data_IF_738007090664
#
_entry.id   IF_738007090664
#
_cell.length_a   1.000
_cell.length_b   1.000
_cell.length_c   1.000
_cell.angle_alpha   90.00
_cell.angle_beta   90.00
_cell.angle_gamma   90.00
#
_symmetry.space_group_name_H-M   'P 1'
#
loop_
_entity.id
_entity.type
_entity.pdbx_description
1 polymer ?
#
# COMPACT_ATOMS: atom_id res chain seq x y z
N UNK A 1 35.48 -28.63 46.72
CA UNK A 1 35.20 -26.95 45.75
C UNK A 1 34.18 -26.99 44.92
N UNK A 2 32.92 -26.91 44.86
CA UNK A 2 31.44 -26.95 44.30
C UNK A 2 31.67 -25.92 43.50
N UNK A 3 32.24 -26.12 42.20
CA UNK A 3 31.86 -24.49 40.76
C UNK A 3 30.44 -24.97 40.28
N UNK A 4 29.55 -23.73 40.75
CA UNK A 4 28.52 -23.48 40.38
C UNK A 4 27.65 -23.43 38.76
N UNK A 5 26.88 -24.51 38.12
CA UNK A 5 27.21 -24.91 36.53
C UNK A 5 26.64 -22.98 35.99
N UNK A 6 26.93 -22.64 35.11
CA UNK A 6 26.88 -21.52 34.16
C UNK A 6 25.24 -20.76 34.04
N UNK A 7 25.00 -20.25 34.63
CA UNK A 7 23.46 -19.93 34.48
C UNK A 7 22.85 -19.64 32.72
N UNK A 8 22.06 -20.66 32.64
CA UNK A 8 21.54 -20.35 31.07
C UNK A 8 20.65 -19.14 30.92
N UNK A 9 21.44 -18.33 29.94
CA UNK A 9 21.42 -16.78 29.27
C UNK A 9 20.11 -17.24 28.71
N UNK A 10 19.23 -17.07 28.70
CA UNK A 10 17.88 -17.14 28.28
C UNK A 10 18.24 -16.32 27.25
N UNK A 11 17.97 -16.80 25.41
CA UNK A 11 18.20 -16.10 24.42
C UNK A 11 16.56 -15.30 24.49
N UNK A 12 16.90 -13.96 24.83
CA UNK A 12 15.72 -13.08 24.45
C UNK A 12 16.14 -13.03 22.81
N UNK A 13 15.84 -13.96 21.89
CA UNK A 13 14.99 -13.21 20.73
C UNK A 13 14.62 -11.88 21.01
N UNK A 14 15.04 -10.62 20.06
CA UNK A 14 14.52 -9.78 20.10
C UNK A 14 12.83 -9.92 19.51
N UNK A 15 11.66 -9.44 20.14
CA UNK A 15 9.96 -9.88 19.42
C UNK A 15 9.77 -9.80 17.96
N UNK A 16 9.98 -10.38 16.96
CA UNK A 16 9.40 -10.08 15.80
C UNK A 16 8.90 -9.18 15.43
N UNK A 17 9.61 -7.93 14.98
CA UNK A 17 8.08 -6.19 14.89
C UNK A 17 7.77 -6.97 13.25
N UNK A 18 6.42 -7.76 13.40
CA UNK A 18 5.42 -7.44 12.33
C UNK A 18 5.80 -6.20 11.72
N UNK A 19 6.55 -5.43 10.70
CA UNK A 19 6.21 -4.52 9.68
C UNK A 19 4.86 -4.23 9.24
N UNK A 20 4.16 -2.75 9.68
CA UNK A 20 2.95 -2.69 9.46
C UNK A 20 2.85 -1.75 8.07
N UNK A 21 2.41 -2.59 7.03
CA UNK A 21 2.38 -1.47 6.04
C UNK A 21 0.85 -0.54 5.93
N UNK A 22 0.93 0.31 5.34
CA UNK A 22 -0.33 1.31 5.00
C UNK A 22 -0.64 1.71 3.50
N UNK A 23 -1.45 1.29 2.85
CA UNK A 23 -1.87 1.44 1.46
C UNK A 23 -2.79 2.42 1.07
N UNK A 24 -2.32 3.27 0.62
CA UNK A 24 -3.99 4.47 -0.07
C UNK A 24 -4.01 4.13 -1.33
N UNK A 25 -4.89 3.40 -1.18
CA UNK A 25 -6.36 3.56 -2.35
C UNK A 25 -6.33 1.97 -3.05
N UNK A 26 -7.11 1.48 -3.75
CA UNK A 26 -6.81 0.24 -3.72
C UNK A 26 -7.52 0.20 -5.85
N UNK A 27 -6.74 1.05 -6.32
CA UNK A 27 -6.68 0.37 -7.96
C UNK A 27 -5.56 0.10 -7.86
N UNK A 28 -5.64 -0.44 -9.50
CA UNK A 28 -4.35 -1.35 -9.83
C UNK A 28 -3.24 -0.73 -9.03
N UNK A 29 -2.54 0.26 -9.19
CA UNK A 29 -1.08 0.32 -8.95
C UNK A 29 -1.15 -0.23 -7.14
N UNK A 30 -2.41 0.49 -6.06
CA UNK A 30 -2.36 -0.18 -4.88
C UNK A 30 -2.88 -1.78 -4.68
N UNK A 31 -2.91 -2.00 -5.69
CA UNK A 31 -3.41 -3.27 -5.18
C UNK A 31 -2.34 -4.44 -5.42
N UNK A 32 -1.61 -3.85 -6.40
CA UNK A 32 -0.49 -4.41 -6.76
C UNK A 32 0.77 -4.42 -5.47
N UNK A 33 0.85 -3.39 -5.80
CA UNK A 33 1.68 -3.15 -4.10
C UNK A 33 1.46 -3.78 -2.92
N UNK A 34 0.05 -3.75 -2.53
CA UNK A 34 -0.50 -4.53 -1.29
C UNK A 34 -0.18 -6.09 -1.60
N UNK A 35 -0.43 -6.51 -2.29
CA UNK A 35 0.52 -8.02 -3.23
C UNK A 35 1.92 -8.10 -3.09
N UNK A 36 2.67 -7.03 -3.42
CA UNK A 36 3.91 -6.88 -2.97
C UNK A 36 4.53 -7.20 -1.48
N UNK A 37 3.73 -6.53 -0.85
CA UNK A 37 4.00 -6.03 1.13
C UNK A 37 3.22 -7.17 1.52
N UNK A 38 2.40 -7.83 1.13
CA UNK A 38 1.85 -9.18 1.86
C UNK A 38 2.73 -9.94 1.51
N UNK A 39 3.13 -10.45 0.02
CA UNK A 39 4.53 -11.38 -0.53
C UNK A 39 5.47 -11.05 0.64
N UNK A 40 6.42 -9.85 0.91
CA UNK A 40 7.32 -8.71 1.51
C UNK A 40 6.79 -10.00 3.20
N UNK A 41 5.76 -10.09 3.36
CA UNK A 41 5.61 -10.27 5.19
C UNK A 41 5.03 -9.49 5.74
N UNK A 42 4.56 -8.38 5.23
CA UNK A 42 3.88 -6.89 5.82
C UNK A 42 2.57 -7.30 6.22
N UNK A 43 1.80 -6.96 7.71
CA UNK A 43 0.78 -7.03 7.90
C UNK A 43 0.46 -5.92 7.09
N UNK A 44 -0.04 -5.59 6.14
CA UNK A 44 -0.77 -4.64 5.19
C UNK A 44 -2.54 -4.51 5.43
N UNK A 45 -2.32 -2.97 5.70
CA UNK A 45 -3.66 -2.23 5.41
C UNK A 45 -4.04 -1.96 4.23
N UNK A 46 -5.13 -1.91 3.20
CA UNK A 46 -5.67 -1.14 2.32
C UNK A 46 -6.28 0.35 2.71
N UNK A 47 -6.01 1.58 2.68
CA UNK A 47 -7.22 2.61 3.10
C UNK A 47 -7.97 3.33 1.73
N UNK A 48 -8.89 2.62 1.51
CA UNK A 48 -9.47 3.24 0.39
C UNK A 48 -11.34 3.57 0.49
N UNK A 49 -12.17 4.31 -0.59
CA UNK A 49 -12.99 5.00 -0.53
C UNK A 49 -13.97 3.62 -0.27
N UNK A 50 -14.09 3.14 -1.27
CA UNK A 50 -15.15 1.74 -1.60
C UNK A 50 -15.53 0.99 -0.14
N UNK A 51 -16.57 0.84 0.23
CA UNK A 51 -17.36 0.02 1.37
C UNK A 51 -16.24 -1.27 0.97
N UNK A 52 -16.02 -2.25 2.60
CA UNK A 52 -15.16 -3.25 2.43
C UNK A 52 -15.77 -4.44 2.23
N UNK A 53 -17.62 -4.78 1.39
CA UNK A 53 -18.02 -5.58 0.55
C UNK A 53 -18.05 -5.38 -0.73
N UNK A 54 -17.39 -4.19 -1.22
CA UNK A 54 -16.85 -3.70 -2.55
C UNK A 54 -16.04 -5.63 -3.27
N UNK A 55 -15.93 -4.90 -4.56
CA UNK A 55 -14.99 -5.94 -5.25
C UNK A 55 -13.66 -5.88 -5.11
N UNK A 56 -13.20 -4.82 -4.83
CA UNK A 56 -11.47 -4.39 -3.94
C UNK A 56 -11.38 -4.26 -3.03
N UNK A 57 -12.76 -4.55 -1.84
CA UNK A 57 -12.58 -4.74 -0.37
C UNK A 57 -12.08 -6.19 -0.30
N UNK A 58 -13.18 -7.36 -1.29
CA UNK A 58 -12.98 -8.78 -1.52
C UNK A 58 -11.61 -9.20 -1.64
N UNK A 59 -11.35 -8.55 -2.84
CA UNK A 59 -10.05 -8.96 -3.34
C UNK A 59 -9.08 -8.72 -2.79
N UNK A 60 -8.52 -7.43 -2.03
CA UNK A 60 -8.05 -7.27 -0.75
C UNK A 60 -7.63 -8.10 0.45
N UNK A 61 -8.66 -8.29 1.16
CA UNK A 61 -9.17 -9.79 1.76
C UNK A 61 -8.56 -11.09 1.35
N UNK A 62 -8.64 -10.93 0.23
CA UNK A 62 -8.48 -12.63 -0.39
C UNK A 62 -7.03 -12.44 -0.61
N UNK A 63 -6.30 -11.74 -0.81
CA UNK A 63 -4.71 -11.81 -1.06
C UNK A 63 -4.29 -11.67 0.42
N UNK A 64 -4.63 -12.12 1.92
CA UNK A 64 -4.59 -11.74 3.41
C UNK A 64 -4.28 -10.53 3.69
N UNK A 65 -4.49 -9.04 3.05
CA UNK A 65 -4.24 -7.74 3.36
C UNK A 65 -5.50 -7.17 4.43
N UNK A 66 -5.37 -6.41 5.08
CA UNK A 66 -6.75 -6.06 5.90
C UNK A 66 -7.52 -4.69 5.15
N UNK A 67 -8.56 -4.63 4.68
CA UNK A 67 -9.33 -3.35 4.02
C UNK A 67 -10.31 -2.77 4.73
N UNK A 68 -9.74 -1.13 5.10
CA UNK A 68 -10.34 -0.53 5.32
C UNK A 68 -10.96 0.79 4.41
N UNK A 69 -12.56 1.09 4.95
CA UNK A 69 -13.21 1.81 3.95
C UNK A 69 -13.06 3.47 5.03
N UNK A 70 -12.37 4.15 3.86
CA UNK A 70 -12.96 6.05 3.86
C UNK A 70 -14.55 6.28 4.52
N UNK A 71 -14.77 5.69 3.52
CA UNK A 71 -16.67 5.83 4.27
C UNK A 71 -16.95 5.58 5.31
N UNK A 72 -16.36 4.59 6.89
CA UNK A 72 -16.41 4.33 8.01
C UNK A 72 -15.75 4.64 8.68
N UNK A 73 -14.03 5.12 8.31
CA UNK A 73 -13.45 5.10 9.57
C UNK A 73 -12.10 6.51 8.80
N UNK A 74 -12.10 7.54 9.53
CA UNK A 74 -11.14 8.49 9.53
C UNK A 74 -9.65 8.08 9.57
N UNK A 75 -9.11 9.03 8.66
CA UNK A 75 -7.26 8.86 9.37
C UNK A 75 -6.95 8.60 10.41
N UNK A 76 -7.51 9.15 11.14
CA UNK A 76 -7.05 8.90 13.01
C UNK A 76 -7.57 7.65 13.42
N UNK A 77 -9.15 7.05 12.86
CA UNK A 77 -9.71 5.67 13.39
C UNK A 77 -8.46 4.66 13.00
N UNK A 78 -8.42 5.11 11.29
CA UNK A 78 -7.33 3.83 10.74
C UNK A 78 -5.67 3.98 11.48
N UNK A 79 -5.38 5.18 11.86
CA UNK A 79 -4.07 5.20 12.17
C UNK A 79 -4.26 4.91 14.09
N UNK A 80 -5.24 4.14 14.34
CA UNK A 80 -5.19 3.79 15.96
C UNK A 80 -5.39 2.14 15.99
N UNK A 81 -6.28 1.84 14.41
CA UNK A 81 -6.57 0.33 13.89
C UNK A 81 -5.30 -0.04 13.77
N UNK A 82 -4.06 0.51 13.09
CA UNK A 82 -2.48 -0.34 12.61
C UNK A 82 -1.91 0.02 13.47
N UNK A 83 -2.04 0.69 14.32
CA UNK A 83 -1.12 0.47 15.94
C UNK A 83 0.53 0.63 15.78
N UNK A 84 0.75 1.53 15.16
CA UNK A 84 2.38 2.26 14.59
C UNK A 84 2.17 1.60 12.47
N UNK A 85 2.86 2.58 12.06
CA UNK A 85 2.67 2.97 10.48
C UNK A 85 4.17 2.54 10.45
N UNK A 86 4.50 1.97 9.86
CA UNK A 86 6.41 1.75 9.36
C UNK A 86 6.16 2.10 7.67
N UNK A 87 5.37 1.58 7.01
CA UNK A 87 5.02 1.95 5.74
C UNK A 87 3.89 2.33 5.15
N UNK A 88 4.06 3.69 4.77
CA UNK A 88 3.34 4.10 3.69
C UNK A 88 3.37 4.16 2.09
N UNK A 89 2.35 3.21 1.61
CA UNK A 89 2.59 3.06 0.50
C UNK A 89 1.37 4.21 -0.66
N UNK A 90 1.65 5.58 -0.74
CA UNK A 90 0.56 6.21 -1.62
C UNK A 90 0.59 5.82 -3.08
N UNK A 91 -0.81 5.60 -3.62
CA UNK A 91 -0.84 5.50 -5.01
C UNK A 91 -2.36 5.86 -5.41
N UNK A 92 -3.23 7.20 -4.46
CA UNK A 92 -4.02 7.69 -5.27
C UNK A 92 -3.84 8.47 -5.68
N UNK A 93 -2.50 9.63 -5.31
CA UNK A 93 -2.81 11.25 -6.15
C UNK A 93 -3.37 12.03 -4.85
N UNK A 94 -3.90 11.56 -4.09
CA UNK A 94 -4.72 12.54 -3.27
C UNK A 94 -3.80 13.67 -1.76
N UNK A 95 -3.36 14.69 -2.60
CA UNK A 95 -2.76 15.17 -1.40
C UNK A 95 -3.14 15.58 0.25
N UNK A 96 -4.15 15.68 0.19
CA UNK A 96 -4.76 16.51 1.47
C UNK A 96 -4.86 15.28 2.11
N UNK A 97 -5.17 13.83 1.75
CA UNK A 97 -5.43 12.65 2.26
C UNK A 97 -3.32 12.32 2.86
N UNK A 98 -2.76 12.95 1.92
CA UNK A 98 -1.35 11.86 2.06
C UNK A 98 -0.26 12.88 2.87
N UNK A 99 -0.88 13.75 3.05
CA UNK A 99 -0.28 15.02 4.79
C UNK A 99 -1.04 14.27 5.65
N UNK A 100 -2.21 14.19 5.93
CA UNK A 100 -2.86 13.99 6.97
C UNK A 100 -2.28 12.47 7.81
N UNK A 101 -2.47 11.72 6.49
CA UNK A 101 -1.28 10.56 6.77
C UNK A 101 -0.29 10.51 7.54
N UNK A 102 0.40 11.01 7.20
CA UNK A 102 2.27 11.68 6.64
C UNK A 102 2.12 11.56 8.65
N UNK A 103 1.63 12.52 9.43
CA UNK A 103 1.57 12.73 10.67
C UNK A 103 1.70 11.21 11.78
N UNK A 104 0.64 10.24 11.02
CA UNK A 104 0.73 8.60 11.94
C UNK A 104 1.90 8.02 11.49
N UNK A 105 3.19 8.23 10.46
CA UNK A 105 4.01 7.58 10.48
C UNK A 105 4.94 7.30 11.95
N UNK A 106 4.95 6.11 11.97
CA UNK A 106 5.84 5.93 13.04
C UNK A 106 7.45 6.11 13.53
N UNK A 107 8.01 6.03 14.38
CA UNK A 107 10.12 6.05 14.14
C UNK A 107 10.36 5.40 13.38
N UNK A 108 10.84 5.71 12.42
CA UNK A 108 11.61 5.02 11.40
C UNK A 108 10.89 4.72 10.56
N UNK A 109 9.75 5.11 10.16
CA UNK A 109 8.96 4.88 9.02
C UNK A 109 9.23 5.52 7.45
N UNK A 110 8.99 4.66 6.95
CA UNK A 110 8.85 5.26 5.06
C UNK A 110 7.49 5.11 5.02
N UNK A 111 7.43 6.63 3.90
CA UNK A 111 6.45 7.04 3.31
C UNK A 111 6.93 7.80 1.87
N UNK A 112 5.73 7.03 1.26
CA UNK A 112 6.83 6.42 -0.66
C UNK A 112 5.19 7.26 -1.06
N UNK A 113 5.65 8.05 -2.00
CA UNK A 113 4.51 8.72 -3.09
C UNK A 113 4.94 7.99 -3.95
N UNK A 114 3.68 7.74 -4.89
CA UNK A 114 3.35 7.30 -6.40
C UNK A 114 2.29 7.97 -7.17
N UNK A 115 1.38 8.52 -6.55
CA UNK A 115 0.21 9.09 -6.96
C UNK A 115 0.92 10.43 -7.24
N UNK A 116 0.37 10.66 -8.81
CA UNK A 116 0.44 12.03 -9.10
C UNK A 116 -0.85 12.81 -9.32
N UNK A 117 -0.99 13.66 -7.86
CA UNK A 117 -1.65 14.63 -7.67
C UNK A 117 -2.90 15.61 -8.90
N UNK A 118 -3.50 15.57 -9.25
CA UNK A 118 -4.45 16.47 -10.52
C UNK A 118 -4.25 17.72 -10.02
N UNK A 119 -4.29 18.90 -10.21
CA UNK A 119 -4.05 20.57 -9.71
C UNK A 119 -5.21 20.71 -8.80
N UNK A 120 -5.55 20.68 -7.71
CA UNK A 120 -6.49 21.38 -6.82
C UNK A 120 -6.10 22.65 -6.60
N UNK A 121 -7.03 22.77 -5.71
CA UNK A 121 -6.90 24.10 -4.64
C UNK A 121 -5.63 23.53 -3.35
N UNK A 122 -4.54 24.43 -3.07
CA UNK A 122 -3.92 24.39 -1.97
C UNK A 122 -4.63 23.81 -0.61
N UNK A 123 -3.37 23.06 -0.34
CA UNK A 123 -4.07 22.65 1.21
C UNK A 123 -2.91 22.98 2.44
N UNK A 124 -3.52 23.53 3.47
CA UNK A 124 -3.13 23.67 4.60
C UNK A 124 -1.94 22.47 5.14
N UNK A 125 -0.86 22.49 5.63
CA UNK A 125 -0.07 21.70 6.11
C UNK A 125 0.74 22.89 7.45
N UNK A 126 0.80 22.10 8.67
CA UNK A 126 1.31 22.43 9.61
C UNK A 126 2.49 21.99 9.68
N UNK A 127 4.08 22.64 8.61
CA UNK A 127 5.11 22.16 8.31
C UNK A 127 5.78 22.39 9.70
N UNK A 128 5.97 22.76 10.55
CA UNK A 128 6.77 22.75 11.70
C UNK A 128 6.81 21.49 12.99
N UNK A 129 5.29 20.70 12.59
CA UNK A 129 5.00 20.03 12.93
C UNK A 129 5.48 18.67 12.63
N UNK A 130 5.07 18.91 11.04
CA UNK A 130 5.96 18.04 9.92
C UNK A 130 7.16 17.51 10.08
N UNK A 131 7.96 18.66 10.03
CA UNK A 131 9.60 18.89 9.91
C UNK A 131 10.00 17.73 11.25
N UNK A 132 9.29 18.75 12.60
CA UNK A 132 9.68 17.75 13.76
C UNK A 132 9.45 16.73 13.73
N UNK A 133 8.42 15.96 13.43
CA UNK A 133 8.46 14.69 12.99
C UNK A 133 9.86 13.76 12.26
N UNK A 134 9.37 13.88 11.11
CA UNK A 134 10.62 13.99 10.38
C UNK A 134 11.86 13.89 11.03
N UNK A 135 12.26 14.50 11.16
CA UNK A 135 14.08 14.53 12.43
C UNK A 135 13.62 13.71 13.54
N UNK A 136 12.72 14.06 14.63
CA UNK A 136 12.72 13.19 15.78
C UNK A 136 12.27 11.93 15.82
N UNK A 137 11.50 11.75 14.56
CA UNK A 137 11.22 10.34 14.48
C UNK A 137 12.21 9.42 13.77
N UNK A 138 13.13 10.15 12.83
CA UNK A 138 13.90 9.49 11.63
C UNK A 138 13.14 8.70 10.67
N UNK A 139 12.08 9.59 10.45
CA UNK A 139 11.27 8.76 9.08
C UNK A 139 11.91 9.62 7.87
N UNK A 140 11.80 9.14 6.77
CA UNK A 140 12.16 9.11 5.27
C UNK A 140 10.67 9.20 4.36
N UNK A 141 10.54 9.94 4.05
CA UNK A 141 9.81 10.97 3.08
C UNK A 141 10.14 10.91 1.51
N UNK A 142 9.70 9.89 0.48
CA UNK A 142 10.13 9.98 -0.73
C UNK A 142 9.18 9.89 -1.76
N UNK A 143 9.28 10.38 -3.07
CA UNK A 143 8.44 10.45 -4.19
C UNK A 143 9.42 9.50 -5.23
N UNK A 144 8.30 8.76 -5.84
CA UNK A 144 9.00 7.59 -7.21
C UNK A 144 7.89 7.64 -8.47
N UNK A 145 8.21 7.47 -9.52
CA UNK A 145 7.19 7.76 -10.63
C UNK A 145 8.23 6.74 -11.98
N UNK A 146 9.30 6.57 -12.00
CA UNK A 146 9.89 5.71 -12.90
C UNK A 146 10.48 4.45 -12.30
N UNK A 147 10.64 3.59 -13.29
CA UNK A 147 10.99 2.11 -12.88
C UNK A 147 12.17 1.99 -13.85
N UNK A 148 13.21 1.54 -13.39
CA UNK A 148 14.91 1.22 -14.15
C UNK A 148 14.57 -0.08 -14.55
N UNK A 149 15.79 -1.02 -15.31
CA UNK A 149 14.98 -2.29 -15.65
C UNK A 149 15.12 -3.30 -14.35
N UNK A 150 15.89 -2.76 -13.29
CA UNK A 150 15.93 -3.92 -11.83
C UNK A 150 14.73 -4.30 -11.57
N UNK A 151 13.94 -3.05 -11.24
CA UNK A 151 12.58 -2.90 -10.81
C UNK A 151 11.44 -3.61 -11.89
N UNK A 152 11.82 -3.25 -13.32
CA UNK A 152 10.95 -4.40 -13.78
C UNK A 152 10.83 -5.87 -13.98
N UNK A 153 12.57 -6.30 -13.80
CA UNK A 153 13.34 -7.62 -13.53
C UNK A 153 12.41 -8.15 -12.38
N UNK A 154 12.21 -7.43 -10.97
CA UNK A 154 11.40 -7.48 -9.84
C UNK A 154 10.26 -7.63 -9.86
N UNK A 155 9.65 -6.66 -10.61
CA UNK A 155 8.22 -6.92 -11.09
C UNK A 155 7.96 -8.24 -11.58
N UNK A 156 8.43 -8.32 -12.04
CA UNK A 156 8.50 -9.76 -13.48
C UNK A 156 8.15 -10.78 -12.28
N UNK A 157 9.26 -10.93 -11.11
CA UNK A 157 9.07 -11.90 -10.01
C UNK A 157 8.13 -12.13 -9.14
N UNK A 158 7.59 -10.68 -8.74
CA UNK A 158 6.76 -10.47 -7.82
C UNK A 158 5.83 -11.22 -8.94
N UNK A 159 5.19 -10.73 -9.90
CA UNK A 159 3.97 -11.50 -10.88
C UNK A 159 4.08 -12.67 -10.72
N UNK A 160 4.70 -13.36 -11.26
CA UNK A 160 5.39 -14.74 -10.57
C UNK A 160 4.75 -15.42 -9.77
N UNK A 161 5.15 -14.62 -8.62
CA UNK A 161 4.70 -14.96 -7.13
C UNK A 161 3.31 -14.89 -6.61
N UNK A 162 2.55 -13.84 -7.33
CA UNK A 162 1.61 -13.67 -7.50
C UNK A 162 0.44 -14.38 -7.54
N UNK A 163 0.51 -14.84 -8.86
CA UNK A 163 -0.12 -16.40 -9.72
C UNK A 163 -0.25 -17.36 -9.44
N UNK A 164 0.98 -17.74 -8.78
CA UNK A 164 0.89 -18.70 -7.72
C UNK A 164 0.32 -19.24 -6.29
N UNK A 165 0.40 -17.58 -5.72
CA UNK A 165 -0.40 -17.37 -4.54
C UNK A 165 -1.84 -17.43 -4.42
N UNK A 166 -2.04 -16.33 -5.30
CA UNK A 166 -3.93 -15.71 -5.81
C UNK A 166 -3.95 -15.71 -7.02
N UNK A 167 -3.94 -16.90 -8.03
CA UNK A 167 -4.26 -16.49 -9.19
C UNK A 167 -5.67 -16.20 -9.14
N UNK A 168 -6.63 -16.29 -8.17
CA UNK A 168 -8.31 -15.83 -8.82
C UNK A 168 -8.11 -14.00 -8.57
N UNK A 169 -7.15 -13.65 -7.93
CA UNK A 169 -7.09 -12.22 -7.38
C UNK A 169 -6.55 -11.47 -8.27
N UNK A 170 -4.74 -12.34 -9.19
CA UNK A 170 -4.58 -11.30 -9.82
C UNK A 170 -5.46 -11.52 -11.23
N UNK A 171 -6.12 -12.68 -11.84
CA UNK A 171 -7.32 -12.52 -13.12
C UNK A 171 -8.68 -11.51 -12.69
N UNK A 172 -9.03 -11.15 -11.61
CA UNK A 172 -9.64 -9.84 -10.89
C UNK A 172 -8.87 -9.05 -11.09
N UNK A 173 -8.03 -8.65 -11.16
CA UNK A 173 -7.40 -6.84 -11.67
C UNK A 173 -7.74 -6.72 -12.83
N UNK A 174 -7.92 -7.71 -14.33
CA UNK A 174 -8.06 -7.09 -15.30
C UNK A 174 -9.36 -7.18 -15.30
N UNK A 175 -10.71 -6.25 -15.45
CA UNK A 175 -11.81 -5.93 -15.54
C UNK A 175 -12.78 -6.37 -16.45
N UNK A 176 -11.58 -5.85 -17.82
CA UNK A 176 -12.81 -5.78 -19.04
C UNK A 176 -11.19 -6.32 -19.95
N UNK A 177 -11.20 -6.83 -21.06
CA UNK A 177 -10.76 -6.89 -22.17
C UNK A 177 -11.88 -6.59 -23.21
N UNK A 178 -11.16 -5.74 -24.20
CA UNK A 178 -11.97 -5.41 -25.00
C UNK A 178 -10.70 -5.32 -26.79
N UNK A 179 -12.18 -5.52 -27.60
CA UNK A 179 -11.09 -5.72 -28.93
C UNK A 179 -10.48 -3.71 -29.21
N UNK A 180 -9.68 -3.92 -29.87
CA UNK A 180 -9.04 -2.22 -30.52
C UNK A 180 -10.03 -1.65 -30.68
N UNK A 181 -11.18 -2.09 -31.75
CA UNK A 181 -12.11 -1.42 -32.25
C UNK A 181 -12.88 -0.48 -31.43
N UNK A 182 -13.19 -0.77 -30.18
CA UNK A 182 -13.66 -0.29 -28.71
C UNK A 182 -12.92 0.71 -28.29
N UNK A 183 -11.77 0.39 -28.51
CA UNK A 183 -10.66 1.72 -27.65
C UNK A 183 -11.33 3.06 -26.98
N UNK A 184 -12.32 3.53 -28.35
CA UNK A 184 -12.70 4.63 -27.96
C UNK A 184 -13.34 4.75 -26.57
N UNK A 185 -14.47 3.77 -26.60
CA UNK A 185 -15.75 3.81 -25.56
C UNK A 185 -14.69 3.10 -24.15
N UNK A 186 -13.66 2.65 -24.41
CA UNK A 186 -13.11 2.94 -23.19
C UNK A 186 -11.77 4.16 -22.61
N UNK A 187 -11.59 4.52 -23.80
CA UNK A 187 -10.45 5.99 -23.53
C UNK A 187 -11.38 7.38 -22.89
N UNK A 188 -12.47 7.22 -23.39
CA UNK A 188 -13.22 8.23 -23.36
C UNK A 188 -14.66 7.96 -22.58
N UNK A 189 -15.01 6.42 -22.35
CA UNK A 189 -15.85 6.67 -21.58
C UNK A 189 -15.42 6.77 -19.93
N UNK A 190 -16.61 6.36 -19.25
CA UNK A 190 -16.45 5.90 -17.45
C UNK A 190 -17.10 4.94 -17.48
N UNK A 191 -15.39 4.27 -17.95
CA UNK A 191 -15.25 2.27 -17.77
C UNK A 191 -14.78 2.24 -16.34
N UNK A 192 -15.62 1.48 -15.36
CA UNK A 192 -15.79 1.04 -14.06
C UNK A 192 -14.67 -0.07 -14.18
N UNK A 193 -14.69 -0.44 -13.22
CA UNK A 193 -13.54 -1.53 -12.65
C UNK A 193 -12.26 -1.63 -12.07
N UNK A 194 -11.36 -2.32 -12.07
CA UNK A 194 -9.93 -1.87 -11.81
C UNK A 194 -8.62 -1.95 -12.40
N UNK A 195 -9.03 -2.87 -13.81
CA UNK A 195 -8.13 -2.45 -14.74
C UNK A 195 -8.75 -2.77 -16.30
N UNK A 196 -8.73 -2.03 -16.97
CA UNK A 196 -9.40 -2.67 -18.26
C UNK A 196 -7.68 -2.56 -19.58
N UNK A 197 -8.28 -3.59 -20.41
CA UNK A 197 -6.96 -3.51 -21.42
C UNK A 197 -7.66 -3.34 -22.60
N UNK A 198 -7.01 -3.32 -23.68
CA UNK A 198 -7.38 -3.30 -25.36
C UNK A 198 -6.08 -4.54 -25.58
N UNK A 199 -7.09 -5.17 -26.09
CA UNK A 199 -6.20 -6.42 -27.19
C UNK A 199 -5.88 -5.88 -28.46
N UNK A 200 -4.82 -5.60 -28.80
CA UNK A 200 -4.19 -5.58 -30.12
C UNK A 200 -4.38 -6.63 -31.57
N UNK A 201 -4.45 -8.24 -30.85
CA UNK A 201 -4.85 -9.14 -32.03
C UNK A 201 -5.42 -10.42 -31.47
#
# INVERSE_FOLDING_TARGET
>A
MNVPAPAEVASHAPPVHCHRALVLGAGPVGLLGAMTLVAAGFTTYVYSRELRDSVKGNLVTSIGANYISAETHTVAQVAKEVDGIDLVYEAVGASSLAFEVIQFLDTNGVFVFTGVPGRKAPVEVDTDLLMRNLVLRNQIVFGTVNANRDAFEAAIRDLGTFVRRWPQAVESLITARVPVEEHRDLLLGKVGGIKNVIKLA
#
